data_IF_972006010858
#
_entry.id   IF_972006010858
#
_cell.length_a   1.000
_cell.length_b   1.000
_cell.length_c   1.000
_cell.angle_alpha   90.00
_cell.angle_beta   90.00
_cell.angle_gamma   90.00
#
_symmetry.space_group_name_H-M   'P 1'
#
loop_
_entity.id
_entity.type
_entity.pdbx_description
1 polymer ?
#
# COMPACT_ATOMS: atom_id res chain seq x y z
N UNK A 1 16.35 37.35 84.18
CA UNK A 1 16.54 36.41 82.86
C UNK A 1 17.18 36.62 81.76
N UNK A 2 18.74 36.73 81.50
CA UNK A 2 19.31 37.23 80.61
C UNK A 2 19.24 36.89 79.30
N UNK A 3 19.48 38.37 78.48
CA UNK A 3 19.19 38.69 77.29
C UNK A 3 19.96 37.36 75.99
N UNK A 4 21.23 36.62 76.80
CA UNK A 4 21.68 35.72 76.22
C UNK A 4 21.46 34.47 75.92
N UNK A 5 20.02 33.98 76.68
CA UNK A 5 19.09 32.98 76.77
C UNK A 5 17.85 32.94 75.58
N UNK A 6 17.52 34.36 74.71
CA UNK A 6 16.79 34.24 73.79
C UNK A 6 17.72 34.47 72.59
N UNK A 7 18.43 34.63 72.19
CA UNK A 7 19.65 34.92 71.13
C UNK A 7 19.81 32.88 71.05
N UNK A 8 20.01 32.48 71.65
CA UNK A 8 20.38 30.82 71.86
C UNK A 8 18.76 30.10 71.03
N UNK A 9 17.71 30.37 71.66
CA UNK A 9 16.24 30.27 70.80
C UNK A 9 15.74 30.43 69.85
N UNK A 10 16.27 31.65 69.45
CA UNK A 10 15.90 32.40 67.86
C UNK A 10 16.67 31.39 66.89
N UNK A 11 18.31 31.70 67.35
CA UNK A 11 18.89 30.57 66.34
C UNK A 11 18.80 29.04 66.11
N UNK A 12 17.94 28.46 66.81
CA UNK A 12 17.78 26.78 67.15
C UNK A 12 16.55 27.32 66.32
N UNK A 13 15.94 27.91 65.80
CA UNK A 13 14.37 27.88 65.28
C UNK A 13 14.92 28.69 63.89
N UNK A 14 15.86 29.00 63.61
CA UNK A 14 15.94 29.63 62.04
C UNK A 14 16.85 28.45 61.60
N UNK A 15 17.43 27.60 62.28
CA UNK A 15 18.66 26.20 61.59
C UNK A 15 17.40 25.01 61.82
N UNK A 16 16.42 24.59 62.48
CA UNK A 16 14.96 24.19 62.12
C UNK A 16 14.08 24.66 60.91
N UNK A 17 14.00 25.66 60.37
CA UNK A 17 13.28 25.74 59.56
C UNK A 17 14.13 25.73 57.92
N UNK A 18 15.57 25.39 58.24
CA UNK A 18 16.32 25.50 57.13
C UNK A 18 16.84 24.39 56.75
N UNK A 19 16.53 23.06 57.72
CA UNK A 19 16.54 21.46 57.36
C UNK A 19 14.95 21.15 56.42
N UNK A 20 13.99 21.88 57.27
CA UNK A 20 12.97 21.39 56.34
C UNK A 20 12.70 21.51 54.81
N UNK A 21 13.43 23.01 54.62
CA UNK A 21 13.18 23.51 53.08
C UNK A 21 14.07 22.30 52.17
N UNK A 22 15.35 21.64 52.88
CA UNK A 22 16.11 20.83 51.90
C UNK A 22 15.68 19.50 51.54
N UNK A 23 14.17 19.01 52.10
CA UNK A 23 13.91 17.67 51.57
C UNK A 23 12.60 17.77 51.26
N UNK A 24 12.02 18.97 50.20
CA UNK A 24 11.80 18.76 48.53
C UNK A 24 12.76 18.30 47.79
N UNK A 25 12.29 16.72 47.74
CA UNK A 25 13.23 16.12 46.79
C UNK A 25 12.55 16.44 45.22
N UNK A 26 13.50 17.20 44.50
CA UNK A 26 13.29 17.29 43.08
C UNK A 26 12.22 16.25 42.81
N UNK A 27 10.98 16.65 42.55
CA UNK A 27 9.69 15.52 41.63
C UNK A 27 10.88 15.21 40.77
N UNK A 28 11.00 13.78 40.15
CA UNK A 28 11.82 13.15 39.16
C UNK A 28 10.45 13.40 38.33
N UNK A 29 10.65 13.71 36.63
CA UNK A 29 9.80 14.29 36.09
C UNK A 29 9.14 12.30 35.95
N UNK A 30 8.31 12.13 35.90
CA UNK A 30 7.16 10.89 35.91
C UNK A 30 7.11 11.24 34.39
N UNK A 31 8.40 9.92 33.53
CA UNK A 31 7.98 9.62 32.07
C UNK A 31 6.59 10.34 31.93
N UNK A 32 5.97 11.23 30.87
CA UNK A 32 4.55 11.18 30.48
C UNK A 32 4.99 10.41 29.85
N UNK A 33 3.81 9.06 29.89
CA UNK A 33 3.65 8.17 29.34
C UNK A 33 3.27 8.65 28.18
N UNK A 34 3.57 7.99 27.07
CA UNK A 34 3.67 8.30 25.65
C UNK A 34 2.14 8.04 25.42
N UNK A 35 1.52 8.99 24.80
CA UNK A 35 -0.16 8.63 24.73
C UNK A 35 -0.22 8.22 23.41
N UNK A 36 -0.65 6.76 23.06
CA UNK A 36 -1.25 6.68 21.86
C UNK A 36 -1.85 7.89 21.09
N UNK A 37 -0.87 8.26 19.97
CA UNK A 37 -1.99 9.00 19.18
C UNK A 37 -2.27 8.78 17.84
N UNK A 38 -1.47 7.92 17.37
CA UNK A 38 -2.21 7.27 16.08
C UNK A 38 -2.50 5.90 16.01
N UNK A 39 -3.57 5.55 15.63
CA UNK A 39 -4.09 3.89 15.23
C UNK A 39 -3.59 3.65 13.33
N UNK A 40 -3.49 2.56 13.61
CA UNK A 40 -3.76 2.06 12.02
C UNK A 40 -4.00 1.04 11.67
N UNK A 41 -4.86 0.85 10.90
CA UNK A 41 -5.57 -0.08 10.25
C UNK A 41 -4.95 -0.80 8.99
N UNK A 42 -4.64 -2.01 8.98
CA UNK A 42 -4.17 -2.22 7.72
C UNK A 42 -5.18 -3.88 7.64
N UNK A 43 -5.24 -4.18 5.91
CA UNK A 43 -6.52 -4.91 5.36
C UNK A 43 -5.97 -6.64 6.06
N UNK A 44 -4.82 -7.10 5.83
CA UNK A 44 -4.65 -8.53 5.79
C UNK A 44 -3.52 -9.11 6.17
N UNK A 45 -3.11 -9.81 6.96
CA UNK A 45 -1.57 -10.55 6.94
C UNK A 45 -1.29 -11.56 5.77
N UNK A 46 -2.41 -11.90 5.28
CA UNK A 46 -2.19 -12.97 3.64
C UNK A 46 -1.28 -12.43 2.81
N UNK A 47 -1.13 -10.67 2.50
CA UNK A 47 -0.41 -10.18 1.73
C UNK A 47 0.84 -9.84 2.35
N UNK A 48 2.23 -10.56 2.07
CA UNK A 48 3.40 -9.96 2.39
C UNK A 48 3.68 -8.47 2.82
N UNK A 49 3.45 -7.40 1.25
CA UNK A 49 3.30 -6.05 1.44
C UNK A 49 2.52 -5.72 2.94
N UNK A 50 1.48 -6.18 3.47
CA UNK A 50 0.93 -5.17 4.81
C UNK A 50 2.21 -5.81 5.75
N UNK A 51 2.36 -6.81 5.70
CA UNK A 51 3.61 -7.45 6.88
C UNK A 51 4.95 -6.65 6.78
N UNK A 52 5.20 -5.76 5.60
CA UNK A 52 6.22 -4.71 5.55
C UNK A 52 5.97 -3.44 6.32
N UNK A 53 4.73 -3.27 5.62
CA UNK A 53 4.29 -1.72 6.01
C UNK A 53 4.26 -1.81 7.82
N UNK A 54 3.38 -2.83 8.36
CA UNK A 54 3.54 -2.85 9.48
C UNK A 54 5.10 -2.72 10.19
N UNK A 55 6.12 -3.17 9.82
CA UNK A 55 7.09 -2.97 10.37
C UNK A 55 7.91 -1.78 9.93
N UNK A 56 7.73 -0.97 9.13
CA UNK A 56 8.07 0.22 8.91
C UNK A 56 7.74 1.19 10.06
N UNK A 57 5.96 1.10 9.74
CA UNK A 57 5.41 1.81 10.52
C UNK A 57 6.16 2.06 12.13
N UNK A 58 6.20 1.12 12.80
CA UNK A 58 6.76 0.63 14.34
C UNK A 58 7.93 1.04 14.25
N UNK A 59 8.66 0.68 13.17
CA UNK A 59 10.15 1.85 13.09
C UNK A 59 10.12 2.77 13.24
N UNK A 60 9.55 3.63 12.13
CA UNK A 60 9.58 5.05 11.58
C UNK A 60 8.45 5.98 13.01
N UNK A 61 7.67 5.45 13.61
CA UNK A 61 7.27 6.07 14.82
C UNK A 61 7.50 6.09 16.20
N UNK A 62 8.42 4.76 16.29
CA UNK A 62 9.34 4.45 17.18
C UNK A 62 10.11 5.52 17.59
N UNK A 63 10.86 5.19 16.11
CA UNK A 63 12.00 6.61 16.07
C UNK A 63 11.40 8.36 16.36
N UNK A 64 9.88 8.47 15.83
CA UNK A 64 9.50 10.00 16.09
C UNK A 64 9.31 10.22 17.41
N UNK A 65 9.16 8.95 18.40
CA UNK A 65 8.77 8.83 19.79
C UNK A 65 7.30 9.39 20.15
N UNK A 66 6.56 8.53 19.15
CA UNK A 66 5.19 8.06 18.94
C UNK A 66 4.80 6.67 19.44
N UNK A 67 3.73 6.56 20.25
CA UNK A 67 3.69 4.80 20.59
C UNK A 67 2.34 4.63 19.53
N UNK A 68 2.18 3.89 18.34
CA UNK A 68 1.09 3.18 17.53
C UNK A 68 0.47 2.01 17.91
N UNK A 69 -0.67 1.53 17.69
CA UNK A 69 -1.30 0.51 17.61
C UNK A 69 -1.26 0.26 15.99
N UNK A 70 -1.25 -0.61 15.88
CA UNK A 70 -1.67 -1.55 14.36
C UNK A 70 -2.29 -3.04 14.63
N UNK A 71 -3.56 -2.96 13.80
CA UNK A 71 -4.63 -3.80 13.56
C UNK A 71 -4.70 -4.14 12.47
N UNK A 72 -4.80 -5.38 11.92
CA UNK A 72 -5.27 -6.12 11.09
C UNK A 72 -7.16 -6.57 11.09
N UNK A 73 -7.29 -6.40 9.53
CA UNK A 73 -8.75 -6.66 9.65
C UNK A 73 -8.58 -8.01 8.85
N UNK A 74 -7.96 -8.35 8.67
CA UNK A 74 -7.93 -9.98 8.04
C UNK A 74 -9.37 -10.54 7.18
N UNK A 75 -8.99 -9.28 6.38
CA UNK A 75 -9.90 -9.26 4.47
C UNK A 75 -11.60 -9.06 5.37
N UNK A 76 -11.82 -8.44 6.43
CA UNK A 76 -13.18 -8.49 6.55
C UNK A 76 -13.42 -6.86 7.42
N UNK A 77 -14.41 -6.26 6.93
CA UNK A 77 -14.27 -5.02 6.47
C UNK A 77 -15.46 -4.39 8.10
N UNK A 78 -16.06 -5.42 8.62
CA UNK A 78 -16.93 -5.44 9.73
C UNK A 78 -15.51 -5.27 10.80
N UNK A 79 -14.75 -6.24 11.00
CA UNK A 79 -13.38 -6.54 11.50
C UNK A 79 -12.91 -4.84 11.52
N UNK A 80 -12.67 -4.60 10.53
CA UNK A 80 -12.04 -3.45 10.15
C UNK A 80 -12.71 -2.11 10.73
N UNK A 81 -14.63 -1.58 10.42
CA UNK A 81 -14.92 -0.45 11.50
C UNK A 81 -14.77 -0.97 13.15
N UNK A 82 -14.78 -2.64 13.46
CA UNK A 82 -14.78 -2.78 15.10
C UNK A 82 -12.88 -2.17 15.36
N UNK A 83 -11.97 -2.61 14.64
CA UNK A 83 -10.65 -1.91 15.04
C UNK A 83 -10.68 -0.34 15.39
N UNK A 84 -11.36 0.19 14.10
CA UNK A 84 -11.26 2.24 13.97
C UNK A 84 -12.23 2.37 15.42
N UNK A 85 -13.16 1.68 16.06
CA UNK A 85 -14.07 2.23 16.73
C UNK A 85 -13.21 1.85 18.30
N UNK A 86 -12.24 0.62 18.22
CA UNK A 86 -11.24 0.11 19.40
C UNK A 86 -9.96 0.81 19.53
N UNK A 87 -9.66 1.32 18.29
CA UNK A 87 -8.66 2.80 18.39
C UNK A 87 -9.55 3.98 19.04
N UNK A 88 -10.72 4.73 18.31
CA UNK A 88 -11.49 5.56 18.62
C UNK A 88 -11.37 5.84 19.98
N UNK A 89 -12.23 4.86 21.03
CA UNK A 89 -12.37 4.57 22.81
C UNK A 89 -10.56 4.32 23.25
N UNK A 90 -9.05 4.33 22.82
CA UNK A 90 -8.08 4.59 23.19
C UNK A 90 -7.33 6.16 23.32
N UNK A 91 -8.64 6.71 22.33
CA UNK A 91 -8.25 7.97 22.55
C UNK A 91 -7.27 8.34 21.02
N UNK A 92 -6.68 7.66 20.31
CA UNK A 92 -5.94 8.23 19.11
C UNK A 92 -6.88 9.41 18.57
N UNK A 93 -5.95 10.33 18.40
CA UNK A 93 -6.01 11.84 17.24
C UNK A 93 -6.33 11.51 15.52
N UNK A 94 -5.55 10.36 15.60
CA UNK A 94 -5.26 10.57 13.95
C UNK A 94 -5.47 8.73 13.67
N UNK A 95 -6.11 8.49 12.78
CA UNK A 95 -6.18 6.63 12.42
C UNK A 95 -5.74 6.64 11.06
N UNK A 96 -4.73 6.30 10.45
CA UNK A 96 -4.29 6.05 9.10
C UNK A 96 -5.34 4.08 8.90
N UNK A 97 -6.28 4.37 7.48
CA UNK A 97 -6.45 3.02 7.12
C UNK A 97 -6.28 2.84 6.07
N UNK A 98 -5.71 1.43 5.73
CA UNK A 98 -5.78 0.76 4.36
C UNK A 98 -6.81 -0.04 4.34
N UNK A 99 -7.99 0.15 3.39
CA UNK A 99 -9.25 0.00 3.47
C UNK A 99 -9.23 -1.47 3.26
N UNK A 100 -10.02 -2.15 3.49
CA UNK A 100 -10.03 -3.44 2.87
C UNK A 100 -11.16 -3.59 2.01
N UNK A 101 -11.98 -2.76 1.63
CA UNK A 101 -13.13 -2.31 0.53
C UNK A 101 -13.01 -0.91 0.91
N UNK A 102 -12.89 -0.17 -0.20
CA UNK A 102 -13.00 1.35 -0.32
C UNK A 102 -14.20 1.38 -0.03
N UNK A 103 -15.12 0.99 -0.35
CA UNK A 103 -16.77 1.67 -0.04
C UNK A 103 -17.18 1.39 1.45
N UNK A 104 -17.20 -0.05 1.60
CA UNK A 104 -17.12 -0.56 3.20
C UNK A 104 -16.67 0.21 3.92
N UNK A 105 -15.43 1.17 3.90
CA UNK A 105 -14.73 1.61 4.99
C UNK A 105 -14.85 3.28 5.07
N UNK A 106 -15.86 3.46 4.57
CA UNK A 106 -16.39 5.07 4.85
C UNK A 106 -17.65 4.65 6.51
N UNK A 107 -17.64 3.62 6.40
CA UNK A 107 -18.85 4.18 7.73
C UNK A 107 -17.32 4.00 8.85
N UNK A 108 -16.49 3.10 8.91
CA UNK A 108 -15.18 3.21 9.45
C UNK A 108 -14.74 4.88 9.84
N UNK A 109 -14.68 5.52 8.71
CA UNK A 109 -14.02 7.25 8.73
C UNK A 109 -15.12 7.72 9.23
N UNK A 110 -16.45 7.72 8.87
CA UNK A 110 -17.31 8.42 9.61
C UNK A 110 -17.63 8.31 11.06
N UNK A 111 -17.47 7.36 11.55
CA UNK A 111 -17.42 6.91 12.79
C UNK A 111 -15.93 7.92 13.41
N UNK A 112 -14.54 7.43 12.71
CA UNK A 112 -13.48 8.26 13.28
C UNK A 112 -13.71 10.00 12.87
N UNK A 113 -14.33 10.18 12.23
CA UNK A 113 -14.64 11.90 11.92
C UNK A 113 -16.01 12.49 13.52
N UNK A 114 -16.70 11.67 13.06
CA UNK A 114 -17.77 11.92 14.18
C UNK A 114 -17.00 12.11 15.88
N UNK A 115 -16.16 11.28 15.98
CA UNK A 115 -15.09 11.31 17.46
C UNK A 115 -13.99 12.45 17.64
N UNK A 116 -14.00 13.41 16.52
CA UNK A 116 -13.10 14.50 16.20
C UNK A 116 -11.85 13.85 15.80
N UNK A 117 -11.54 12.33 15.16
CA UNK A 117 -10.32 12.26 14.75
C UNK A 117 -10.00 11.99 13.31
N UNK A 118 -8.96 12.30 12.99
CA UNK A 118 -8.34 12.61 11.63
C UNK A 118 -8.30 11.26 10.95
N UNK A 119 -8.82 11.86 10.04
CA UNK A 119 -8.79 9.63 9.06
C UNK A 119 -7.47 10.31 7.58
N UNK A 120 -6.80 9.41 7.68
CA UNK A 120 -5.68 9.19 6.77
C UNK A 120 -6.30 8.27 5.75
N UNK A 121 -6.33 8.18 4.57
CA UNK A 121 -6.30 6.56 3.65
C UNK A 121 -5.10 6.31 2.89
N UNK A 122 -4.73 5.89 3.38
CA UNK A 122 -3.55 4.54 2.87
C UNK A 122 -3.35 3.75 2.12
N UNK A 123 -2.72 3.77 0.95
CA UNK A 123 -2.28 3.19 -0.32
C UNK A 123 -3.69 2.63 -0.71
N UNK A 124 -4.86 2.25 -0.31
CA UNK A 124 -6.34 2.54 -0.94
C UNK A 124 -6.96 3.64 -0.72
N UNK A 125 -7.47 3.80 -1.44
CA UNK A 125 -8.63 5.23 -1.26
C UNK A 125 -10.01 5.16 -0.78
N UNK A 126 -10.45 4.79 0.12
CA UNK A 126 -11.88 5.28 1.17
C UNK A 126 -13.01 6.07 0.38
N UNK A 127 -13.84 5.26 -0.26
CA UNK A 127 -14.80 6.39 -0.94
C UNK A 127 -15.87 6.55 -0.51
N UNK A 128 -16.70 7.23 -1.19
CA UNK A 128 -18.22 7.57 -1.23
C UNK A 128 -18.65 7.62 0.51
N UNK A 129 -17.34 8.78 0.85
CA UNK A 129 -18.10 9.44 1.87
C UNK A 129 -16.83 11.24 1.97
N UNK A 130 -17.40 11.91 3.16
CA UNK A 130 -16.80 13.08 3.18
C UNK A 130 -15.62 12.46 4.45
N UNK A 131 -15.70 11.71 5.07
CA UNK A 131 -15.33 11.49 6.09
C UNK A 131 -13.48 11.11 6.29
N UNK A 132 -12.99 11.52 4.79
CA UNK A 132 -11.36 11.37 4.69
C UNK A 132 -10.79 12.82 4.54
N UNK A 133 -9.33 13.26 5.68
CA UNK A 133 -8.94 14.21 6.01
C UNK A 133 -7.68 14.09 4.68
N UNK A 134 -7.05 13.22 3.94
CA UNK A 134 -5.93 13.01 3.59
C UNK A 134 -5.94 11.66 2.95
N UNK A 135 -4.84 11.55 1.52
CA UNK A 135 -4.64 10.09 0.87
C UNK A 135 -2.99 9.95 0.63
N UNK A 136 -2.48 9.24 0.96
CA UNK A 136 -1.33 8.82 0.84
C UNK A 136 -1.22 7.16 0.08
N UNK A 137 -0.80 7.54 -1.12
CA UNK A 137 0.10 6.61 -2.15
C UNK A 137 0.74 7.06 -3.11
N UNK A 138 0.55 6.03 -4.01
CA UNK A 138 1.68 6.21 -5.34
C UNK A 138 0.95 6.21 -6.31
N UNK A 139 1.46 6.69 -7.47
CA UNK A 139 1.17 7.22 -8.78
C UNK A 139 0.85 6.04 -9.30
N UNK A 140 -0.29 5.36 -8.78
CA UNK A 140 -1.34 4.11 -9.22
C UNK A 140 -1.74 3.98 -10.78
N UNK A 141 -2.04 5.10 -11.93
CA UNK A 141 -1.76 5.20 -13.04
C UNK A 141 -0.39 4.86 -13.53
N UNK A 142 0.69 5.25 -12.99
CA UNK A 142 2.28 5.40 -13.48
C UNK A 142 2.65 4.03 -13.29
N UNK A 143 2.04 2.95 -11.95
CA UNK A 143 2.09 1.51 -12.09
C UNK A 143 1.16 0.57 -13.51
N UNK A 144 0.43 1.06 -13.62
CA UNK A 144 -0.09 0.69 -14.60
C UNK A 144 0.31 0.71 -16.21
N UNK A 145 0.70 1.70 -16.01
CA UNK A 145 1.56 2.10 -17.28
C UNK A 145 2.72 1.90 -17.56
N UNK A 146 3.52 1.66 -16.31
CA UNK A 146 5.30 1.15 -16.22
C UNK A 146 4.92 -0.69 -16.61
N UNK A 147 3.98 -0.98 -16.38
CA UNK A 147 3.99 -2.79 -16.49
C UNK A 147 3.25 -3.23 -18.24
N UNK A 148 2.32 -2.17 -18.50
CA UNK A 148 1.75 -2.10 -19.89
C UNK A 148 2.84 -1.68 -20.39
N UNK A 149 4.01 -0.62 -20.52
CA UNK A 149 4.85 -0.24 -21.33
C UNK A 149 5.63 -1.64 -21.39
N UNK A 150 6.52 -1.88 -20.48
CA UNK A 150 7.51 -3.17 -20.37
C UNK A 150 7.00 -4.33 -21.09
N UNK A 151 5.38 -4.20 -21.26
CA UNK A 151 4.94 -5.56 -22.15
C UNK A 151 5.43 -5.23 -23.72
N UNK A 152 4.75 -3.66 -24.28
CA UNK A 152 5.24 -3.16 -25.67
C UNK A 152 6.21 -3.08 -25.59
N UNK A 153 7.64 -2.93 -25.00
CA UNK A 153 9.14 -2.73 -25.14
C UNK A 153 9.76 -4.10 -25.31
N UNK A 154 8.48 -5.34 -25.07
CA UNK A 154 9.19 -6.95 -24.99
C UNK A 154 8.73 -7.43 -26.27
N UNK A 155 7.12 -6.53 -26.93
CA UNK A 155 7.10 -7.27 -28.17
C UNK A 155 7.03 -7.26 -29.37
N UNK A 156 7.38 -7.71 -30.29
CA UNK A 156 7.92 -7.91 -31.62
C UNK A 156 6.40 -8.50 -32.66
N UNK A 157 6.40 -7.35 -34.17
CA UNK A 157 5.77 -8.09 -34.63
C UNK A 157 4.00 -7.39 -34.28
N UNK A 158 3.24 -8.73 -35.22
CA UNK A 158 2.25 -8.77 -34.45
C UNK A 158 1.26 -10.13 -34.18
N UNK A 159 0.00 -9.88 -33.69
CA UNK A 159 -0.18 -11.00 -33.20
C UNK A 159 -0.33 -11.83 -32.19
N UNK A 160 0.63 -11.11 -30.89
CA UNK A 160 1.29 -11.33 -29.62
C UNK A 160 -0.11 -11.82 -29.05
N UNK A 161 -0.17 -12.77 -28.27
CA UNK A 161 -1.21 -13.15 -27.49
C UNK A 161 -0.95 -12.47 -26.10
N UNK A 162 -2.34 -11.89 -25.97
CA UNK A 162 -2.02 -11.14 -24.73
C UNK A 162 -3.64 -11.24 -23.03
N UNK A 163 -2.67 -11.60 -22.24
CA UNK A 163 -3.81 -12.19 -20.82
C UNK A 163 -3.39 -10.80 -20.11
N UNK A 164 -5.16 -10.87 -19.81
CA UNK A 164 -4.77 -9.77 -18.83
C UNK A 164 -5.75 -10.09 -17.04
N UNK A 165 -4.66 -9.58 -16.39
CA UNK A 165 -5.13 -10.29 -14.86
C UNK A 165 -5.30 -8.89 -14.08
N UNK A 166 -6.41 -8.78 -13.35
CA UNK A 166 -6.47 -7.18 -12.72
C UNK A 166 -6.59 -7.60 -11.27
N UNK A 167 -6.63 -6.73 -10.09
CA UNK A 167 -6.83 -6.85 -8.54
C UNK A 167 -7.94 -6.57 -8.01
N UNK A 168 -8.46 -6.73 -6.73
CA UNK A 168 -9.76 -7.19 -6.76
C UNK A 168 -10.75 -5.52 -7.01
N UNK A 169 -11.82 -5.78 -7.39
CA UNK A 169 -12.53 -4.46 -7.63
C UNK A 169 -13.14 -3.75 -6.51
N UNK A 170 -13.61 -3.86 -5.36
CA UNK A 170 -13.65 -3.50 -4.17
C UNK A 170 -12.13 -2.46 -3.69
N UNK A 171 -11.08 -2.70 -4.45
CA UNK A 171 -9.82 -1.80 -4.69
C UNK A 171 -9.57 -0.80 -5.36
N UNK A 172 -9.90 0.91 -5.33
CA UNK A 172 -10.00 1.97 -6.42
C UNK A 172 -8.43 1.50 -7.20
N UNK A 173 -7.27 1.11 -6.49
CA UNK A 173 -6.29 0.89 -7.15
C UNK A 173 -6.25 -0.12 -8.22
N UNK A 174 -7.34 -1.09 -8.35
CA UNK A 174 -7.11 -2.39 -9.48
C UNK A 174 -7.75 -1.33 -10.82
N UNK A 175 -8.68 -0.36 -9.99
CA UNK A 175 -9.25 0.34 -11.29
C UNK A 175 -7.88 1.53 -12.01
N UNK A 176 -7.68 2.20 -11.03
CA UNK A 176 -6.21 3.14 -11.78
C UNK A 176 -5.03 2.13 -12.31
N UNK A 177 -4.71 1.20 -11.92
CA UNK A 177 -3.77 0.13 -12.42
C UNK A 177 -3.96 -0.02 -14.08
N UNK A 178 -5.37 -0.52 -14.00
CA UNK A 178 -6.22 -0.82 -15.12
C UNK A 178 -5.95 0.16 -16.11
N UNK A 179 -6.66 1.21 -15.74
CA UNK A 179 -6.93 2.52 -16.61
C UNK A 179 -5.01 2.68 -17.37
N UNK A 180 -4.34 2.93 -15.95
CA UNK A 180 -2.73 2.89 -16.75
C UNK A 180 -2.09 2.28 -17.62
N UNK A 181 -2.29 0.99 -17.72
CA UNK A 181 -2.29 -0.35 -18.58
C UNK A 181 -3.29 0.00 -19.39
N UNK A 182 -4.28 0.19 -19.51
CA UNK A 182 -4.88 0.24 -21.16
C UNK A 182 -5.01 1.81 -22.07
N UNK A 183 -4.31 2.50 -20.91
CA UNK A 183 -4.01 3.91 -22.18
C UNK A 183 -2.98 3.21 -22.53
N UNK A 184 -1.94 2.50 -22.43
CA UNK A 184 -0.43 1.90 -23.01
C UNK A 184 -0.84 0.57 -24.44
N UNK A 185 -1.68 0.02 -23.65
CA UNK A 185 -1.45 -1.18 -24.20
C UNK A 185 -2.95 -1.37 -25.49
N UNK A 186 -3.55 -0.08 -25.32
CA UNK A 186 -4.95 -0.14 -26.07
C UNK A 186 -4.68 0.40 -27.75
N UNK A 187 -3.88 1.16 -28.19
CA UNK A 187 -3.37 1.58 -29.31
C UNK A 187 -2.74 0.24 -30.07
N UNK A 188 -2.08 -0.33 -28.98
CA UNK A 188 -0.98 -1.99 -29.39
C UNK A 188 -2.14 -3.21 -29.60
N UNK A 189 -3.06 -3.06 -28.79
CA UNK A 189 -4.44 -3.97 -29.28
C UNK A 189 -4.90 -3.49 -30.31
N UNK A 190 -5.29 -2.30 -30.80
CA UNK A 190 -5.81 -1.67 -31.85
C UNK A 190 -5.42 -1.73 -33.50
N UNK A 191 -3.86 -1.47 -33.42
CA UNK A 191 -3.16 -1.54 -34.32
C UNK A 191 -2.65 -3.20 -34.70
N UNK A 192 -3.20 -4.71 -33.86
CA UNK A 192 -3.05 -6.09 -34.01
C UNK A 192 -1.57 -6.36 -33.37
N UNK A 193 -0.48 -5.15 -32.68
CA UNK A 193 0.17 -5.46 -31.96
C UNK A 193 0.30 -6.73 -30.92
N UNK A 194 -1.36 -6.64 -30.39
CA UNK A 194 -1.40 -7.47 -29.29
C UNK A 194 -2.86 -8.18 -29.22
N UNK A 195 -2.88 -9.01 -29.29
CA UNK A 195 -4.84 -10.27 -29.32
C UNK A 195 -4.82 -10.46 -27.90
N UNK A 196 -6.09 -9.90 -27.23
CA UNK A 196 -6.52 -10.55 -26.29
C UNK A 196 -6.87 -11.73 -25.75
N UNK A 197 -6.69 -12.73 -25.32
CA UNK A 197 -7.50 -13.85 -25.49
C UNK A 197 -8.36 -14.51 -24.21
N UNK A 198 -8.44 -13.52 -23.19
CA UNK A 198 -8.92 -14.09 -21.96
C UNK A 198 -10.06 -12.99 -21.25
N UNK A 199 -10.24 -12.32 -21.95
CA UNK A 199 -11.37 -11.59 -21.85
C UNK A 199 -12.80 -10.70 -22.99
N UNK A 200 -13.37 -11.76 -23.21
CA UNK A 200 -14.58 -11.38 -23.87
C UNK A 200 -15.30 -9.99 -24.04
N UNK A 201 -14.84 -9.23 -22.53
CA UNK A 201 -15.26 -8.12 -22.28
C UNK A 201 -14.04 -6.76 -22.81
N UNK A 202 -12.77 -6.81 -22.31
CA UNK A 202 -12.22 -6.68 -22.67
C UNK A 202 -11.93 -6.77 -24.54
N UNK A 203 -12.24 -7.66 -25.43
CA UNK A 203 -12.09 -7.85 -26.64
C UNK A 203 -13.50 -6.89 -27.58
N UNK A 204 -14.83 -7.13 -26.31
CA UNK A 204 -15.54 -5.83 -27.04
C UNK A 204 -15.61 -4.24 -26.31
N UNK A 205 -14.32 -4.20 -25.98
CA UNK A 205 -14.52 -2.70 -25.60
C UNK A 205 -12.69 -2.32 -26.51
N UNK A 206 -12.13 -3.16 -27.15
CA UNK A 206 -10.74 -2.98 -27.52
C UNK A 206 -10.46 -1.79 -28.44
N UNK A 207 -12.54 -1.28 -29.33
CA UNK A 207 -11.52 0.06 -29.50
C UNK A 207 -11.98 1.21 -29.18
N UNK A 208 -12.31 1.42 -27.74
CA UNK A 208 -12.02 2.24 -27.07
C UNK A 208 -10.77 2.44 -26.79
N UNK A 209 -10.59 3.74 -26.92
CA UNK A 209 -9.22 4.42 -25.75
C UNK A 209 -8.93 4.96 -24.64
N UNK A 210 -10.55 5.29 -24.24
CA UNK A 210 -10.79 5.57 -22.73
C UNK A 210 -12.13 4.87 -22.08
N UNK A 211 -11.77 4.46 -21.31
CA UNK A 211 -13.29 3.30 -20.34
C UNK A 211 -13.23 4.14 -19.48
N UNK A 212 -14.82 3.97 -19.14
CA UNK A 212 -15.29 4.29 -18.30
C UNK A 212 -15.01 3.42 -17.00
N UNK A 213 -15.86 3.98 -15.84
CA UNK A 213 -15.13 2.89 -14.66
C UNK A 213 -15.81 1.34 -14.69
N UNK A 214 -16.83 1.96 -15.08
CA UNK A 214 -17.84 0.67 -15.18
C UNK A 214 -17.78 -0.62 -16.44
N UNK A 215 -17.54 0.12 -17.42
CA UNK A 215 -16.72 -0.61 -18.02
C UNK A 215 -15.23 -1.59 -17.78
N UNK A 216 -14.44 -0.17 -16.92
CA UNK A 216 -13.38 -1.36 -16.42
C UNK A 216 -13.48 -2.23 -15.12
N UNK A 217 -14.53 -2.18 -14.82
CA UNK A 217 -15.15 -2.89 -14.09
C UNK A 217 -16.25 -4.25 -14.32
N UNK A 218 -16.57 -4.04 -15.64
CA UNK A 218 -17.07 -5.24 -16.58
C UNK A 218 -15.77 -6.15 -17.05
N UNK A 219 -14.51 -5.81 -17.27
CA UNK A 219 -13.10 -6.06 -17.60
C UNK A 219 -12.68 -7.08 -16.24
N UNK A 220 -12.94 -6.06 -15.16
CA UNK A 220 -12.16 -6.56 -14.34
C UNK A 220 -12.92 -7.66 -13.50
N UNK A 221 -13.93 -7.65 -13.25
CA UNK A 221 -14.75 -9.07 -12.87
C UNK A 221 -15.03 -10.14 -13.71
N UNK A 222 -14.04 -10.23 -14.87
CA UNK A 222 -14.37 -11.52 -15.92
C UNK A 222 -12.43 -11.47 -15.05
N UNK A 223 -11.78 -11.00 -14.86
CA UNK A 223 -10.23 -11.12 -14.96
C UNK A 223 -9.45 -10.80 -13.35
N UNK A 224 -10.05 -10.85 -12.07
CA UNK A 224 -9.94 -10.32 -11.19
C UNK A 224 -9.48 -11.46 -10.34
N UNK A 225 -8.11 -11.02 -9.55
CA UNK A 225 -7.37 -12.03 -8.91
C UNK A 225 -7.74 -12.15 -7.27
N UNK A 226 -8.63 -10.75 -7.11
CA UNK A 226 -8.72 -10.63 -5.56
C UNK A 226 -7.29 -10.22 -4.81
N UNK A 227 -6.70 -10.31 -5.65
CA UNK A 227 -4.68 -10.31 -5.02
C UNK A 227 -4.05 -11.23 -3.95
N UNK A 228 -5.20 -12.34 -4.53
CA UNK A 228 -4.47 -13.88 -3.68
C UNK A 228 -4.34 -14.43 -4.79
N UNK A 229 -3.02 -15.37 -4.26
CA UNK A 229 -2.03 -16.12 -5.00
C UNK A 229 -3.09 -17.37 -5.70
N UNK A 230 -3.94 -17.56 -4.66
CA UNK A 230 -4.81 -19.14 -5.59
C UNK A 230 -5.49 -18.73 -6.49
N UNK A 231 -6.34 -17.65 -5.79
CA UNK A 231 -7.00 -17.50 -7.45
C UNK A 231 -6.87 -16.87 -8.36
N UNK A 232 -5.39 -15.92 -8.40
CA UNK A 232 -4.81 -16.44 -9.88
C UNK A 232 -4.50 -17.35 -10.63
N UNK A 233 -3.46 -18.20 -9.61
CA UNK A 233 -3.50 -19.85 -10.21
C UNK A 233 -4.63 -20.12 -10.59
N UNK A 234 -5.70 -20.18 -10.13
CA UNK A 234 -7.00 -20.97 -10.47
C UNK A 234 -7.33 -20.33 -11.76
N UNK A 235 -7.18 -19.04 -11.61
CA UNK A 235 -7.61 -18.39 -13.08
C UNK A 235 -7.02 -18.56 -14.27
N UNK A 236 -5.41 -18.75 -13.97
CA UNK A 236 -4.65 -18.61 -14.96
C UNK A 236 -4.57 -20.37 -15.89
N UNK A 237 -4.44 -21.30 -14.81
CA UNK A 237 -5.11 -22.64 -14.74
C UNK A 237 -6.36 -22.87 -16.05
N UNK A 238 -7.49 -21.99 -15.90
CA UNK A 238 -8.45 -22.40 -16.46
C UNK A 238 -8.66 -21.31 -17.71
N UNK A 239 -7.84 -20.66 -18.04
CA UNK A 239 -7.40 -19.87 -19.30
C UNK A 239 -6.81 -20.46 -20.15
N UNK A 240 -5.64 -21.34 -19.26
CA UNK A 240 -5.01 -22.07 -20.09
C UNK A 240 -5.64 -23.40 -20.51
N UNK A 241 -6.51 -23.96 -19.92
CA UNK A 241 -7.02 -25.40 -20.03
C UNK A 241 -7.93 -24.96 -21.29
N UNK A 242 -8.93 -23.66 -21.44
CA UNK A 242 -9.98 -23.71 -22.24
C UNK A 242 -8.96 -22.86 -23.59
N UNK A 243 -7.90 -22.11 -23.63
CA UNK A 243 -7.05 -21.59 -24.93
C UNK A 243 -6.69 -22.75 -25.93
N UNK A 244 -6.75 -22.45 -27.24
CA UNK A 244 -5.98 -23.27 -28.39
C UNK A 244 -4.34 -23.42 -27.98
N UNK A 245 -4.23 -24.26 -28.47
CA UNK A 245 -2.66 -23.78 -28.22
C UNK A 245 -1.77 -22.65 -29.74
N UNK A 246 -2.74 -22.60 -30.60
CA UNK A 246 -2.40 -21.35 -31.03
C UNK A 246 -2.20 -20.02 -30.47
N UNK A 247 -2.96 -19.87 -29.76
CA UNK A 247 -2.93 -18.58 -28.69
C UNK A 247 -2.15 -18.82 -27.33
N UNK A 248 -1.37 -20.17 -27.50
CA UNK A 248 -0.32 -19.90 -26.48
C UNK A 248 1.14 -19.72 -26.82
N UNK A 249 2.00 -20.34 -27.53
CA UNK A 249 3.65 -20.20 -27.45
C UNK A 249 4.53 -18.66 -26.79
N UNK A 250 4.66 -17.86 -27.17
CA UNK A 250 5.05 -16.31 -26.80
C UNK A 250 4.12 -15.75 -26.32
N UNK A 251 3.57 -15.76 -25.26
CA UNK A 251 2.60 -15.12 -24.57
C UNK A 251 2.98 -13.28 -23.84
N UNK A 252 1.95 -12.84 -23.75
CA UNK A 252 2.27 -11.68 -22.57
C UNK A 252 0.77 -11.24 -21.70
N UNK A 253 1.67 -11.19 -20.66
CA UNK A 253 0.70 -11.69 -18.94
C UNK A 253 0.27 -10.05 -18.10
N UNK A 254 -0.29 -9.31 -18.41
CA UNK A 254 -0.41 -8.16 -17.47
C UNK A 254 -0.86 -8.77 -15.67
N UNK A 255 -0.11 -9.02 -15.15
CA UNK A 255 -0.38 -9.53 -13.69
C UNK A 255 -0.28 -8.27 -12.93
N UNK A 256 -1.55 -8.17 -12.08
CA UNK A 256 -1.57 -7.28 -11.20
C UNK A 256 -0.37 -6.95 -10.04
N UNK A 257 -0.26 -7.74 -9.34
CA UNK A 257 0.70 -7.62 -8.51
C UNK A 257 1.69 -8.93 -8.55
N UNK A 258 3.28 -9.00 -7.18
CA UNK A 258 3.76 -9.76 -7.06
C UNK A 258 3.14 -11.29 -6.96
N UNK A 259 2.79 -11.51 -5.78
CA UNK A 259 2.11 -12.59 -5.38
C UNK A 259 1.16 -13.23 -6.44
N UNK A 260 0.49 -12.20 -6.86
CA UNK A 260 -0.49 -13.37 -8.35
C UNK A 260 0.42 -12.90 -9.69
N UNK A 261 1.46 -12.59 -9.96
CA UNK A 261 2.17 -12.44 -10.77
C UNK A 261 3.59 -14.41 -10.67
N UNK A 262 3.33 -14.45 -9.09
CA UNK A 262 4.19 -15.51 -9.21
C UNK A 262 3.50 -16.67 -9.47
N UNK A 263 2.28 -16.57 -9.31
CA UNK A 263 1.05 -17.70 -9.24
C UNK A 263 1.25 -18.26 -10.69
N UNK A 264 0.63 -16.72 -11.69
CA UNK A 264 0.43 -17.12 -13.05
C UNK A 264 1.53 -17.58 -13.69
N UNK A 265 2.66 -17.11 -13.44
CA UNK A 265 4.33 -17.34 -13.85
C UNK A 265 4.33 -19.15 -14.37
N UNK A 266 3.63 -19.30 -12.43
CA UNK A 266 4.19 -20.87 -12.01
C UNK A 266 3.17 -21.82 -13.15
N UNK A 267 1.65 -21.18 -13.31
CA UNK A 267 0.73 -21.82 -14.26
C UNK A 267 1.42 -22.13 -15.74
N UNK A 268 1.84 -20.92 -16.06
CA UNK A 268 1.65 -21.04 -17.48
C UNK A 268 3.35 -21.57 -18.05
N UNK A 269 4.21 -20.92 -17.09
CA UNK A 269 5.19 -22.07 -17.06
C UNK A 269 5.39 -23.81 -17.11
N UNK A 270 4.58 -24.07 -16.43
CA UNK A 270 3.86 -25.72 -16.13
C UNK A 270 3.18 -26.02 -17.92
N UNK A 271 2.64 -25.26 -18.36
CA UNK A 271 2.06 -25.44 -19.85
C UNK A 271 2.96 -25.75 -20.79
N UNK A 272 2.72 -26.78 -21.46
CA UNK A 272 3.61 -27.42 -22.53
C UNK A 272 3.74 -26.42 -24.29
N UNK A 273 2.17 -26.14 -24.01
CA UNK A 273 2.03 -25.39 -25.37
C UNK A 273 2.78 -23.65 -25.11
N UNK A 274 2.78 -23.70 -23.89
CA UNK A 274 3.24 -22.11 -23.54
C UNK A 274 5.15 -22.12 -23.94
N UNK A 275 5.69 -21.35 -24.83
CA UNK A 275 7.07 -21.76 -25.88
C UNK A 275 7.85 -20.65 -24.40
N UNK A 276 7.27 -19.05 -24.14
CA UNK A 276 7.85 -18.16 -23.34
C UNK A 276 7.18 -17.83 -22.81
N UNK A 277 7.04 -16.63 -21.71
CA UNK A 277 6.12 -15.76 -21.30
C UNK A 277 6.79 -14.46 -20.80
N UNK A 278 6.08 -13.20 -21.04
CA UNK A 278 6.71 -11.86 -20.39
C UNK A 278 5.73 -11.53 -19.28
N UNK A 279 6.27 -11.76 -18.11
CA UNK A 279 4.88 -11.16 -16.90
C UNK A 279 4.75 -9.89 -16.20
N UNK A 280 4.34 -9.18 -15.85
CA UNK A 280 4.66 -7.69 -14.91
C UNK A 280 4.26 -8.08 -13.63
N UNK A 281 4.34 -7.17 -12.63
CA UNK A 281 3.86 -7.28 -11.40
C UNK A 281 4.30 -6.08 -10.83
N UNK A 282 4.03 -5.82 -9.69
CA UNK A 282 4.73 -4.92 -8.44
C UNK A 282 4.30 -5.43 -6.93
N UNK A 283 5.00 -3.87 -6.41
CA UNK A 283 5.59 -3.95 -4.90
C UNK A 283 7.04 -4.38 -4.58
N UNK A 284 7.85 -5.09 -5.26
CA UNK A 284 8.76 -5.71 -5.10
C UNK A 284 9.08 -6.14 -3.94
N UNK A 285 8.10 -7.44 -3.58
CA UNK A 285 8.45 -8.84 -2.73
C UNK A 285 9.74 -9.47 -2.99
N UNK A 286 10.15 -9.79 -2.06
CA UNK A 286 11.20 -10.58 -1.87
C UNK A 286 11.26 -11.68 -2.71
N UNK A 287 10.47 -12.86 -2.66
CA UNK A 287 10.23 -13.75 -3.29
C UNK A 287 9.75 -13.38 -5.06
N UNK A 288 9.44 -12.44 -5.32
CA UNK A 288 9.53 -11.85 -6.98
C UNK A 288 10.58 -11.27 -7.55
N UNK A 289 10.95 -10.49 -6.67
CA UNK A 289 12.66 -9.89 -7.14
C UNK A 289 13.80 -11.27 -6.96
N UNK A 290 13.72 -12.52 -6.06
CA UNK A 290 14.17 -13.60 -6.52
C UNK A 290 13.73 -14.11 -7.75
N UNK A 291 12.15 -13.96 -8.10
CA UNK A 291 12.11 -14.70 -9.47
C UNK A 291 12.18 -14.04 -10.67
N UNK A 292 12.44 -12.72 -10.25
CA UNK A 292 13.28 -11.96 -11.50
C UNK A 292 14.54 -11.97 -11.57
N UNK A 293 15.28 -12.19 -10.73
CA UNK A 293 16.93 -12.76 -11.10
C UNK A 293 16.75 -14.56 -11.46
N UNK A 294 16.14 -15.24 -11.38
CA UNK A 294 15.82 -16.57 -11.72
C UNK A 294 15.19 -16.71 -12.92
N UNK A 295 14.79 -15.59 -13.83
CA UNK A 295 13.86 -15.19 -15.03
C UNK A 295 13.18 -16.27 -14.80
N UNK A 296 12.19 -16.15 -13.54
CA UNK A 296 10.54 -16.63 -13.83
C UNK A 296 9.49 -15.59 -14.06
N UNK A 297 9.97 -14.00 -13.28
CA UNK A 297 9.03 -12.73 -13.53
C UNK A 297 9.63 -12.57 -14.31
N UNK A 298 9.06 -11.32 -15.31
CA UNK A 298 9.89 -10.52 -16.18
C UNK A 298 10.15 -8.81 -15.64
N UNK A 299 9.33 -8.69 -14.63
CA UNK A 299 9.70 -7.25 -14.12
C UNK A 299 8.68 -7.06 -12.74
N UNK A 300 9.14 -6.41 -12.18
CA UNK A 300 7.92 -5.70 -10.79
C UNK A 300 8.10 -4.03 -10.84
N UNK A 301 6.90 -3.54 -10.37
CA UNK A 301 6.96 -2.30 -10.23
C UNK A 301 7.32 -1.78 -8.82
N UNK A 302 8.56 -1.48 -8.48
CA UNK A 302 8.72 -0.99 -6.90
C UNK A 302 8.22 0.24 -6.80
N UNK A 303 7.04 0.05 -5.83
CA UNK A 303 6.53 1.10 -4.81
C UNK A 303 7.25 1.04 -3.44
N UNK A 304 8.03 2.34 -3.36
CA UNK A 304 9.22 2.21 -1.82
C UNK A 304 8.32 2.71 -0.92
N UNK A 305 7.82 1.48 -0.33
CA UNK A 305 6.78 1.56 0.91
C UNK A 305 7.97 2.33 2.47
N UNK A 306 9.08 2.71 2.25
CA UNK A 306 9.73 3.51 3.09
C UNK A 306 9.19 5.18 2.82
N UNK A 307 9.33 5.33 1.73
CA UNK A 307 8.23 6.78 1.38
C UNK A 307 7.10 6.88 1.66
N UNK A 308 6.26 6.21 1.29
CA UNK A 308 4.81 6.01 1.65
C UNK A 308 4.56 6.17 3.08
N UNK A 309 4.95 5.19 4.08
CA UNK A 309 4.89 5.38 5.45
C UNK A 309 5.95 6.71 5.98
N UNK A 310 6.90 7.60 5.78
CA UNK A 310 7.68 8.00 6.29
C UNK A 310 6.34 9.57 5.59
N UNK A 311 5.61 9.17 4.03
CA UNK A 311 4.91 10.65 4.21
C UNK A 311 3.80 10.38 5.07
N UNK A 312 2.61 8.92 5.00
CA UNK A 312 1.73 8.61 6.27
C UNK A 312 2.32 9.51 7.72
N UNK A 313 3.49 9.44 8.16
CA UNK A 313 3.67 9.50 9.35
C UNK A 313 3.75 11.09 9.40
N UNK A 314 4.76 11.80 8.67
CA UNK A 314 4.52 13.43 8.31
C UNK A 314 2.95 13.92 8.36
N UNK A 315 1.92 13.39 7.66
CA UNK A 315 0.49 13.64 7.25
C UNK A 315 -0.05 13.36 8.62
N UNK A 316 0.28 12.52 9.72
CA UNK A 316 -0.39 12.17 11.10
C UNK A 316 0.27 13.23 11.98
N UNK A 317 1.59 13.61 12.05
CA UNK A 317 2.11 14.67 12.72
C UNK A 317 1.81 15.88 12.58
N UNK A 318 1.43 16.54 11.23
CA UNK A 318 1.27 17.73 10.81
C UNK A 318 -0.50 17.77 11.66
N UNK A 319 -1.22 17.04 11.47
CA UNK A 319 -2.77 16.85 11.76
C UNK A 319 -2.71 17.03 13.17
N UNK A 320 -1.76 16.06 14.37
CA UNK A 320 -1.47 16.22 15.58
C UNK A 320 -0.89 17.52 16.44
N UNK A 321 -0.19 18.35 15.63
CA UNK A 321 0.50 19.55 15.26
C UNK A 321 -0.54 20.47 15.24
N UNK A 322 -1.78 20.54 14.61
CA UNK A 322 -2.75 21.63 14.39
C UNK A 322 -2.52 22.51 13.02
N UNK A 323 -1.78 21.75 12.03
CA UNK A 323 -1.08 21.93 10.60
C UNK A 323 -2.07 21.48 9.99
N UNK A 324 -1.63 21.09 8.55
CA UNK A 324 -2.06 20.87 7.42
C UNK A 324 -1.14 19.68 6.49
N UNK A 325 -1.32 18.25 6.04
CA UNK A 325 -0.26 17.78 5.66
C UNK A 325 -0.01 18.53 3.93
N UNK A 326 1.46 18.36 3.18
CA UNK A 326 1.65 19.29 2.16
C UNK A 326 0.95 18.10 0.92
N UNK A 327 0.38 18.75 -0.17
CA UNK A 327 -0.56 18.65 -0.95
C UNK A 327 0.09 18.89 -2.39
N UNK A 328 -0.06 17.82 -2.90
CA UNK A 328 0.36 18.22 -4.62
C UNK A 328 -0.39 17.21 -5.64
N UNK A 329 -1.08 16.72 -5.16
CA UNK A 329 -2.21 16.36 -6.10
C UNK A 329 -3.84 15.87 -5.11
N UNK A 330 -4.89 15.71 -6.15
CA UNK A 330 -6.07 15.29 -5.31
C UNK A 330 -6.84 14.31 -6.39
N UNK A 331 -7.20 13.44 -5.14
CA UNK A 331 -8.01 12.18 -5.95
C UNK A 331 -9.70 11.95 -5.62
N UNK A 332 -10.40 12.12 -6.61
CA UNK A 332 -11.84 11.83 -6.39
C UNK A 332 -12.07 10.55 -5.54
N UNK A 333 -12.96 10.49 -4.80
CA UNK A 333 -13.38 9.46 -4.22
C UNK A 333 -14.37 9.03 -3.86
N UNK A 334 -15.72 9.68 -5.36
CA UNK A 334 -17.02 9.78 -5.08
C UNK A 334 -18.29 10.88 -4.58
N UNK A 335 -17.84 11.67 -3.80
CA UNK A 335 -18.04 12.91 -2.90
C UNK A 335 -16.93 13.55 -2.95
N UNK A 336 -16.08 13.85 -2.59
CA UNK A 336 -15.29 15.06 -2.40
C UNK A 336 -13.86 14.66 -3.35
N UNK A 337 -13.01 15.58 -3.51
CA UNK A 337 -11.60 15.42 -4.34
C UNK A 337 -10.51 15.58 -2.91
N UNK A 338 -9.88 14.41 -2.15
CA UNK A 338 -9.19 13.88 -1.43
C UNK A 338 -8.25 14.64 -1.42
N UNK A 339 -7.39 15.46 -0.66
CA UNK A 339 -5.76 16.39 -1.08
C UNK A 339 -4.98 15.08 -0.59
N UNK A 340 -4.00 14.85 -1.70
CA UNK A 340 -3.08 13.47 -1.37
C UNK A 340 -1.57 14.01 -2.24
N UNK A 341 -0.47 13.28 -1.21
CA UNK A 341 0.73 13.63 -2.30
C UNK A 341 1.16 11.80 -2.60
N UNK A 342 0.88 11.60 -3.94
CA UNK A 342 1.39 10.31 -4.92
C UNK A 342 3.11 10.43 -4.42
N UNK A 343 3.32 9.22 -4.33
CA UNK A 343 4.95 8.57 -4.20
C UNK A 343 5.06 8.44 -5.99
N UNK A 344 6.43 8.78 -6.28
CA UNK A 344 6.92 8.37 -7.75
C UNK A 344 7.21 6.79 -7.16
N UNK A 345 7.04 5.97 -8.76
CA UNK A 345 7.60 4.46 -8.80
C UNK A 345 8.34 4.03 -10.16
N UNK A 346 9.22 2.93 -9.75
CA UNK A 346 9.75 2.38 -10.26
C UNK A 346 10.33 1.35 -11.38
N UNK A 347 9.90 0.98 -12.25
CA UNK A 347 10.05 -0.38 -12.96
C UNK A 347 11.40 -0.91 -12.77
N UNK A 348 11.16 -2.17 -12.20
CA UNK A 348 12.79 -2.85 -12.07
C UNK A 348 12.71 -4.56 -13.00
N UNK A 349 13.49 -4.78 -13.11
CA UNK A 349 13.81 -5.87 -14.36
C UNK A 349 15.36 -6.64 -13.94
N UNK A 350 15.41 -7.58 -14.71
CA UNK A 350 16.78 -8.30 -14.32
C UNK A 350 17.99 -7.30 -14.78
N UNK A 351 17.66 -5.98 -15.42
CA UNK A 351 18.56 -5.15 -15.80
C UNK A 351 19.20 -4.14 -14.80
N UNK A 352 18.23 -3.79 -13.87
CA UNK A 352 18.41 -2.75 -12.80
C UNK A 352 17.74 -3.51 -11.17
N UNK A 353 17.38 -4.38 -11.43
CA UNK A 353 17.36 -5.23 -10.06
C UNK A 353 18.66 -4.34 -8.83
N UNK A 354 19.56 -4.93 -9.69
CA UNK A 354 20.60 -4.69 -8.36
C UNK A 354 20.65 -2.91 -7.99
N UNK A 355 20.78 -2.13 -8.56
CA UNK A 355 20.87 -0.57 -8.46
C UNK A 355 19.46 -0.23 -7.54
N UNK A 356 18.37 -0.62 -8.26
CA UNK A 356 16.81 -0.55 -8.10
C UNK A 356 16.31 -0.83 -6.62
N UNK A 357 16.75 -2.21 -6.41
CA UNK A 357 16.49 -3.04 -4.94
C UNK A 357 17.65 -3.13 -3.88
N UNK A 358 18.95 -3.63 -4.42
CA UNK A 358 20.07 -3.62 -3.60
C UNK A 358 20.26 -2.52 -3.14
N UNK A 359 21.13 -1.78 -3.99
CA UNK A 359 22.18 -0.61 -3.60
C UNK A 359 21.15 0.80 -2.89
N UNK A 360 20.27 0.50 -3.22
CA UNK A 360 19.26 1.40 -2.79
C UNK A 360 18.79 1.16 -1.20
N UNK A 361 19.29 -0.26 -0.92
CA UNK A 361 18.67 -0.64 0.49
C UNK A 361 17.50 -1.02 0.72
N UNK A 362 17.00 -0.88 -0.25
CA UNK A 362 15.27 -1.10 -0.21
C UNK A 362 15.48 -2.88 0.43
N UNK A 363 16.15 -3.91 -0.02
CA UNK A 363 16.10 -5.03 0.64
C UNK A 363 17.53 -5.16 0.53
N UNK A 364 18.39 -6.31 1.47
CA UNK A 364 19.39 -6.28 1.51
C UNK A 364 20.04 -7.15 0.60
N UNK A 365 21.42 -7.39 0.22
CA UNK A 365 21.32 -8.62 -0.77
C UNK A 365 21.55 -9.88 -0.16
N UNK A 366 21.51 -10.01 1.01
CA UNK A 366 21.26 -11.52 1.65
C UNK A 366 20.15 -11.96 1.69
N UNK A 367 18.99 -11.42 1.24
CA UNK A 367 17.84 -12.10 0.87
C UNK A 367 17.97 -12.24 -0.62
N UNK A 368 19.06 -12.46 -1.35
CA UNK A 368 18.88 -12.84 -2.46
C UNK A 368 19.90 -14.00 -3.02
N UNK A 369 19.96 -14.47 -3.83
CA UNK A 369 20.64 -15.20 -4.73
C UNK A 369 21.01 -15.26 -6.26
N UNK A 370 22.45 -15.08 -6.74
CA UNK A 370 22.72 -15.18 -8.22
C UNK A 370 22.56 -14.18 -8.75
N UNK A 371 22.64 -12.89 -7.73
CA UNK A 371 23.16 -11.51 -8.09
C UNK A 371 24.28 -11.42 -8.54
#
# INVERSE_FOLDING_TARGET
MSKKKWYGLVAVLMIATAILSACRGAATPTPEEAKLAVGIVLPTRDEPRWIQDETRFKDALGAAGYDVEILFSEGDSAKEKANVEALITKGVKVIIICPQDGTAAAAAAEAARAAGVKVISYDRLIRETEAVDYYVTFDSIAVGAAQAQYLVDKASGSGNPLYLYAGAATDNNAFLFFEGAWNVLQPKIADGTFVIKNSSEAVGLQGKATLTRDEMGQIIGQVTTNWDFNTAKSLAEANLTVAPAADKGDVFILAPNDGTARAIADAFGADKDVSSYVVTGQDAEVASVQYIIDGKQSMTVLKDVRTLVADAIAAAVAYLEGGTPPQTNSYNNGVIDVPAKPSEVIAVDKDNVKQAIIDSGYWPASEFTGL
#
